data_IF_641291693472
#
_entry.id   IF_641291693472
#
_cell.length_a   1.000
_cell.length_b   1.000
_cell.length_c   1.000
_cell.angle_alpha   90.00
_cell.angle_beta   90.00
_cell.angle_gamma   90.00
#
_symmetry.space_group_name_H-M   'P 1'
#
loop_
_entity.id
_entity.type
_entity.pdbx_description
1 polymer ?
#
# COMPACT_ATOMS: atom_id res chain seq x y z
N UNK A 1 -13.38 -5.26 1.66
CA UNK A 1 -12.77 -7.02 1.94
C UNK A 1 -11.71 -6.95 2.14
N UNK A 2 -10.30 -6.87 1.54
CA UNK A 2 -8.84 -6.74 2.06
C UNK A 2 -8.79 -6.38 3.72
N UNK A 3 -9.18 -5.19 3.61
CA UNK A 3 -9.46 -5.22 5.74
C UNK A 3 -9.42 -6.31 6.47
N UNK A 4 -10.40 -6.89 6.36
CA UNK A 4 -11.12 -7.83 7.35
C UNK A 4 -10.28 -9.34 6.58
N UNK A 5 -9.70 -9.07 5.95
CA UNK A 5 -8.87 -10.74 5.45
C UNK A 5 -7.82 -10.61 6.24
N UNK A 6 -7.23 -9.39 6.70
CA UNK A 6 -5.89 -8.68 7.23
C UNK A 6 -6.15 -8.94 8.66
N UNK A 7 -7.04 -8.31 9.51
CA UNK A 7 -7.86 -8.79 10.43
C UNK A 7 -7.88 -9.96 11.22
N UNK A 8 -8.46 -10.98 10.39
CA UNK A 8 -8.66 -12.20 10.34
C UNK A 8 -7.06 -12.95 10.41
N UNK A 9 -6.35 -12.62 9.47
CA UNK A 9 -5.26 -13.66 9.24
C UNK A 9 -4.34 -13.29 11.06
N UNK A 10 -4.05 -11.45 11.32
CA UNK A 10 -3.81 -11.25 12.28
C UNK A 10 -4.29 -12.13 13.57
N UNK A 11 -5.82 -12.51 13.79
CA UNK A 11 -6.54 -13.32 14.74
C UNK A 11 -5.60 -14.55 14.79
N UNK A 12 -5.42 -15.21 13.58
CA UNK A 12 -5.74 -16.53 13.24
C UNK A 12 -3.81 -16.79 13.74
N UNK A 13 -2.78 -16.16 13.48
CA UNK A 13 -1.17 -16.35 13.87
C UNK A 13 -1.28 -15.65 15.13
N UNK A 14 -1.93 -14.97 15.81
CA UNK A 14 -1.95 -14.25 16.95
C UNK A 14 -0.51 -13.30 17.37
N UNK A 15 -0.88 -12.65 16.27
CA UNK A 15 0.04 -11.68 16.24
C UNK A 15 -0.41 -9.98 16.87
N UNK A 16 0.65 -9.86 17.96
CA UNK A 16 0.97 -8.73 18.64
C UNK A 16 0.98 -7.58 17.84
N UNK A 17 -0.19 -6.72 18.12
CA UNK A 17 -0.28 -5.46 17.81
C UNK A 17 0.78 -4.01 18.44
N UNK A 18 1.77 -4.28 19.01
CA UNK A 18 2.24 -3.94 19.79
C UNK A 18 1.81 -2.43 20.83
N UNK A 19 2.36 -2.05 20.94
CA UNK A 19 1.88 -0.31 21.64
C UNK A 19 1.08 0.80 21.24
N UNK A 20 0.02 1.33 21.58
CA UNK A 20 -0.26 2.33 20.91
C UNK A 20 0.58 3.37 20.64
N UNK A 21 0.50 4.07 19.79
CA UNK A 21 1.26 5.24 19.55
C UNK A 21 0.73 6.73 19.60
N UNK A 22 0.64 7.34 20.41
CA UNK A 22 -0.43 8.90 21.17
C UNK A 22 0.48 10.29 20.67
N UNK A 23 0.77 9.61 19.45
CA UNK A 23 1.36 10.90 18.67
C UNK A 23 1.58 10.29 17.33
N UNK A 24 0.67 11.82 16.56
CA UNK A 24 0.98 11.12 14.93
C UNK A 24 1.90 11.08 14.00
N UNK A 25 2.32 9.94 13.70
CA UNK A 25 3.77 9.17 13.16
C UNK A 25 4.28 10.10 12.07
N UNK A 26 3.28 11.03 11.24
CA UNK A 26 3.87 11.94 10.51
C UNK A 26 4.65 12.62 10.78
N UNK A 27 4.74 13.13 11.88
CA UNK A 27 5.40 14.26 12.53
C UNK A 27 6.49 13.87 13.15
N UNK A 28 7.18 12.27 13.20
CA UNK A 28 8.17 12.01 13.80
C UNK A 28 9.25 11.99 12.91
N UNK A 29 10.39 11.90 13.18
CA UNK A 29 11.56 11.75 12.35
C UNK A 29 11.75 10.37 11.68
N UNK A 30 12.38 10.20 10.67
CA UNK A 30 12.55 8.70 10.46
C UNK A 30 13.20 7.76 11.43
N UNK A 31 14.52 8.56 12.50
CA UNK A 31 15.19 7.87 13.02
C UNK A 31 14.05 7.16 14.86
N UNK A 32 13.15 8.37 14.90
CA UNK A 32 12.10 8.08 15.77
C UNK A 32 10.93 7.40 15.67
N UNK A 33 10.81 7.17 14.28
CA UNK A 33 9.66 6.24 14.00
C UNK A 33 10.65 4.44 13.98
N UNK A 34 11.78 4.30 13.80
CA UNK A 34 12.69 2.94 13.49
C UNK A 34 13.00 2.87 14.87
N UNK A 35 13.05 3.86 15.90
CA UNK A 35 13.68 3.86 17.17
C UNK A 35 11.97 2.88 18.17
N UNK A 36 11.14 3.33 17.19
CA UNK A 36 9.72 3.02 17.92
C UNK A 36 9.21 1.55 17.46
N UNK A 37 9.42 1.16 16.47
CA UNK A 37 9.24 0.33 15.37
C UNK A 37 7.92 0.32 14.36
N UNK A 38 7.61 1.62 14.45
CA UNK A 38 6.97 2.53 13.51
C UNK A 38 7.31 2.18 11.88
N UNK A 39 6.58 1.31 11.04
CA UNK A 39 6.28 1.14 9.50
C UNK A 39 5.56 2.74 8.93
N UNK A 40 6.60 3.16 7.75
CA UNK A 40 5.93 4.33 7.55
C UNK A 40 4.95 3.44 6.21
N UNK A 41 4.00 4.19 5.92
CA UNK A 41 3.46 3.51 4.31
C UNK A 41 3.98 3.95 3.19
N UNK A 42 3.57 3.60 2.29
CA UNK A 42 4.18 3.03 0.69
C UNK A 42 4.03 4.80 0.38
N UNK A 43 5.55 5.65 0.13
CA UNK A 43 5.26 7.27 -0.11
C UNK A 43 4.88 7.10 -2.04
N UNK A 44 4.39 6.06 -2.68
CA UNK A 44 4.15 6.45 -4.38
C UNK A 44 3.65 5.01 -4.09
N UNK A 45 2.44 5.39 -5.46
CA UNK A 45 1.71 3.93 -5.87
C UNK A 45 2.83 2.72 -6.16
N UNK A 46 3.98 3.20 -7.11
CA UNK A 46 5.31 2.32 -7.08
C UNK A 46 5.42 1.36 -5.76
N UNK A 47 5.42 1.75 -4.89
CA UNK A 47 6.24 1.18 -3.35
C UNK A 47 4.78 0.17 -3.13
N UNK A 48 3.46 0.96 -2.94
CA UNK A 48 2.60 0.18 -2.65
C UNK A 48 2.29 -1.12 -3.51
N UNK A 49 2.18 -1.14 -4.82
CA UNK A 49 2.32 -2.00 -5.63
C UNK A 49 3.47 -3.43 -5.37
N UNK A 50 4.79 -2.92 -4.96
CA UNK A 50 6.09 -3.60 -4.68
C UNK A 50 5.34 -4.48 -3.11
N UNK A 51 4.84 -3.48 -2.19
CA UNK A 51 4.81 -4.03 -0.92
C UNK A 51 3.11 -5.58 -1.01
N UNK A 52 2.21 -4.91 -1.83
CA UNK A 52 1.26 -5.89 -2.47
C UNK A 52 1.65 -6.97 -3.37
N UNK A 53 2.70 -6.64 -4.10
CA UNK A 53 3.31 -8.05 -4.69
C UNK A 53 4.02 -9.47 -4.03
N UNK A 54 4.51 -8.74 -2.84
CA UNK A 54 5.49 -9.22 -1.99
C UNK A 54 4.49 -9.88 -0.88
N UNK A 55 2.84 -9.89 -0.56
CA UNK A 55 2.58 -9.98 0.32
C UNK A 55 1.31 -11.16 0.08
N UNK A 56 1.62 -12.79 -0.07
CA UNK A 56 1.14 -13.66 -0.23
C UNK A 56 -0.73 -13.80 0.21
N UNK A 57 -0.42 -12.99 1.85
CA UNK A 57 -1.97 -13.05 2.59
C UNK A 57 -3.12 -12.38 1.84
N UNK A 58 -2.73 -11.40 1.11
CA UNK A 58 -3.31 -10.39 0.23
C UNK A 58 -3.47 -10.61 -1.00
N UNK A 59 -2.86 -11.47 -1.63
CA UNK A 59 -2.58 -12.25 -3.64
C UNK A 59 -3.70 -13.48 -2.74
N UNK A 60 -3.60 -14.13 -1.80
CA UNK A 60 -4.42 -15.43 -1.93
C UNK A 60 -5.77 -14.63 -1.53
N UNK A 61 -6.17 -13.77 -1.04
CA UNK A 61 -7.65 -13.44 -0.30
C UNK A 61 -8.33 -12.88 -1.28
N UNK A 62 -7.43 -11.89 -2.80
CA UNK A 62 -7.90 -11.47 -3.49
C UNK A 62 -8.49 -12.47 -4.53
N UNK A 63 -7.49 -13.94 -4.80
CA UNK A 63 -7.27 -15.09 -5.69
C UNK A 63 -6.18 -14.44 -6.50
N UNK A 64 -5.66 -15.64 -6.85
CA UNK A 64 -4.24 -15.11 -7.92
C UNK A 64 -4.45 -14.74 -8.89
N UNK A 65 -5.54 -15.26 -9.52
CA UNK A 65 -5.64 -14.12 -11.23
C UNK A 65 -5.96 -12.87 -11.09
N UNK A 66 -7.16 -12.69 -10.15
CA UNK A 66 -7.58 -11.13 -9.73
C UNK A 66 -6.37 -10.52 -9.21
N UNK A 67 -5.45 -10.66 -8.71
CA UNK A 67 -4.03 -10.47 -8.27
C UNK A 67 -3.36 -9.53 -8.80
N UNK A 68 -3.07 -10.94 -9.72
CA UNK A 68 -2.11 -10.34 -10.74
C UNK A 68 -2.72 -9.62 -12.07
N UNK A 69 -3.98 -9.64 -12.22
CA UNK A 69 -4.54 -8.80 -13.44
C UNK A 69 -4.80 -7.29 -12.47
N UNK A 70 -5.41 -6.93 -11.64
CA UNK A 70 -4.90 -5.75 -10.60
C UNK A 70 -3.35 -5.19 -10.73
N UNK A 71 -2.42 -6.21 -10.08
CA UNK A 71 -1.17 -5.58 -9.93
C UNK A 71 -0.33 -5.43 -11.55
N UNK A 72 -0.90 -5.53 -12.58
CA UNK A 72 -0.09 -5.65 -13.48
C UNK A 72 -1.00 -3.95 -14.06
N UNK A 73 -2.57 -4.02 -14.39
CA UNK A 73 -2.87 -2.66 -14.28
C UNK A 73 -2.88 -1.51 -13.63
N UNK A 74 -2.47 -1.51 -12.55
CA UNK A 74 -1.98 -0.42 -11.43
C UNK A 74 -0.36 -0.46 -11.50
N UNK A 75 0.45 -1.29 -12.46
CA UNK A 75 2.03 -1.17 -12.68
C UNK A 75 1.86 0.01 -13.85
N UNK A 76 1.24 -0.61 -15.10
CA UNK A 76 1.24 0.25 -16.41
C UNK A 76 0.52 1.67 -16.37
N UNK A 77 -0.50 1.74 -15.03
CA UNK A 77 -0.56 3.09 -14.49
C UNK A 77 0.52 4.11 -13.83
N UNK A 78 1.12 3.41 -13.33
CA UNK A 78 2.32 4.08 -12.47
C UNK A 78 3.28 4.01 -13.38
N UNK A 79 3.97 3.02 -14.97
CA UNK A 79 4.91 3.76 -15.54
C UNK A 79 4.63 4.69 -16.46
N UNK A 80 3.06 4.86 -16.56
CA UNK A 80 2.60 6.21 -17.55
C UNK A 80 2.72 7.63 -17.04
N UNK A 81 2.75 7.48 -15.68
CA UNK A 81 2.18 8.48 -14.97
C UNK A 81 3.71 8.98 -14.12
N UNK A 82 4.42 8.30 -13.18
CA UNK A 82 5.32 8.75 -13.07
C UNK A 82 6.32 9.40 -12.91
N UNK A 83 6.70 10.15 -14.23
CA UNK A 83 7.77 10.63 -14.68
C UNK A 83 6.42 11.82 -15.41
N UNK A 84 5.19 12.19 -15.32
CA UNK A 84 4.79 13.39 -15.55
C UNK A 84 4.55 14.46 -14.85
N UNK A 85 4.18 15.52 -15.49
CA UNK A 85 3.79 16.52 -14.56
C UNK A 85 2.85 16.59 -14.21
N UNK A 86 2.08 17.19 -13.34
CA UNK A 86 0.63 17.16 -12.20
C UNK A 86 -0.34 17.97 -13.39
N UNK A 87 0.40 18.85 -13.97
CA UNK A 87 -0.80 19.56 -14.90
C UNK A 87 -1.09 19.09 -16.04
N UNK A 88 -0.52 17.87 -16.52
CA UNK A 88 -0.63 16.51 -17.59
C UNK A 88 -1.40 15.72 -17.02
N UNK A 89 -1.02 15.33 -15.94
CA UNK A 89 -1.99 14.02 -14.95
C UNK A 89 -3.45 14.26 -14.79
N UNK A 90 -3.84 15.93 -14.46
CA UNK A 90 -5.01 16.25 -13.98
C UNK A 90 -6.13 15.87 -15.35
N UNK A 91 -5.46 16.88 -16.65
CA UNK A 91 -6.18 16.62 -17.93
C UNK A 91 -5.98 15.55 -18.48
N UNK A 92 -5.26 14.30 -18.21
CA UNK A 92 -5.85 12.70 -18.26
C UNK A 92 -6.64 12.52 -17.91
N UNK A 93 -6.35 12.37 -16.69
CA UNK A 93 -7.76 11.86 -15.41
C UNK A 93 -9.15 12.35 -15.99
N UNK A 94 -9.61 13.58 -15.81
CA UNK A 94 -10.39 14.57 -16.45
C UNK A 94 -11.46 14.12 -17.81
N UNK A 95 -9.94 13.57 -19.14
CA UNK A 95 -11.17 12.97 -20.05
C UNK A 95 -11.63 11.56 -20.02
N UNK A 96 -10.65 10.72 -18.93
CA UNK A 96 -11.53 9.31 -19.23
C UNK A 96 -13.04 8.96 -18.01
N UNK A 97 -13.06 10.38 -17.37
CA UNK A 97 -14.61 10.50 -16.21
C UNK A 97 -15.43 12.04 -16.82
#
# INVERSE_FOLDING_TARGET
SIVIVAGLDGINRGLDVGEPVDVDPGNLSSAEREVRGIDALPGSLGEAITHLNNNDVLKNALGSELAQAFIAVRQAEWEAMKDMDIEEEVKILLSRY
#
